data_IF_771682433092
#
_entry.id   IF_771682433092
#
_cell.length_a   1.000
_cell.length_b   1.000
_cell.length_c   1.000
_cell.angle_alpha   90.00
_cell.angle_beta   90.00
_cell.angle_gamma   90.00
#
_symmetry.space_group_name_H-M   'P 1'
#
loop_
_entity.id
_entity.type
_entity.pdbx_description
1 polymer ?
#
# COMPACT_ATOMS: atom_id res chain seq x y z
N UNK A 1 -7.59 27.41 -42.77
CA UNK A 1 -7.28 27.13 -41.40
C UNK A 1 -6.14 26.28 -40.99
N UNK A 2 -5.69 26.02 -40.22
CA UNK A 2 -4.64 24.80 -39.85
C UNK A 2 -5.37 24.09 -39.38
N UNK A 3 -5.12 22.92 -39.56
CA UNK A 3 -5.78 21.63 -38.85
C UNK A 3 -5.48 21.64 -37.62
N UNK A 4 -6.68 21.94 -36.49
CA UNK A 4 -6.22 21.32 -35.08
C UNK A 4 -6.11 20.39 -35.01
N UNK A 5 -4.88 19.87 -34.23
CA UNK A 5 -4.22 18.63 -33.89
C UNK A 5 -5.85 17.90 -32.30
N UNK A 6 -5.87 16.58 -32.70
CA UNK A 6 -6.94 15.87 -31.75
C UNK A 6 -5.80 15.02 -30.88
N UNK A 7 -5.89 15.07 -29.99
CA UNK A 7 -6.12 14.31 -28.41
C UNK A 7 -6.07 13.15 -28.52
N UNK A 8 -5.31 12.46 -28.52
CA UNK A 8 -5.14 10.63 -28.70
C UNK A 8 -5.85 9.67 -27.47
N UNK A 9 -5.88 10.96 -26.25
CA UNK A 9 -6.59 10.43 -25.00
C UNK A 9 -7.95 10.15 -25.04
N UNK A 10 -8.56 11.94 -25.23
CA UNK A 10 -9.82 11.65 -25.07
C UNK A 10 -10.82 12.39 -26.50
N UNK A 11 -9.44 12.19 -27.79
CA UNK A 11 -10.19 13.02 -28.97
C UNK A 11 -10.66 14.37 -28.92
N UNK A 12 -10.39 14.97 -27.85
CA UNK A 12 -11.05 16.60 -28.19
C UNK A 12 -10.12 17.17 -29.27
N UNK A 13 -10.22 17.69 -29.84
CA UNK A 13 -9.65 19.00 -30.91
C UNK A 13 -8.83 19.78 -29.98
N UNK A 14 -7.35 20.26 -30.45
CA UNK A 14 -7.06 21.09 -29.27
C UNK A 14 -6.09 22.18 -30.00
N UNK A 15 -5.69 23.55 -29.25
CA UNK A 15 -5.25 24.58 -29.66
C UNK A 15 -4.11 24.50 -29.65
N UNK A 16 -3.39 25.33 -30.57
CA UNK A 16 -1.95 25.00 -30.28
C UNK A 16 -1.17 25.18 -28.92
N UNK A 17 -1.64 25.94 -28.08
CA UNK A 17 -1.21 26.49 -26.49
C UNK A 17 -1.40 24.73 -25.71
N UNK A 18 -2.31 24.43 -25.91
CA UNK A 18 -2.76 23.17 -24.80
C UNK A 18 -2.69 21.88 -25.68
N UNK A 19 -1.57 21.97 -26.60
CA UNK A 19 -1.16 20.93 -26.91
C UNK A 19 0.13 20.07 -26.08
N UNK A 20 0.38 18.75 -25.84
CA UNK A 20 1.43 17.89 -24.86
C UNK A 20 1.74 17.03 -25.85
N UNK A 21 3.37 16.69 -26.28
CA UNK A 21 3.84 15.53 -26.78
C UNK A 21 4.74 14.48 -26.05
N UNK A 22 3.87 13.42 -26.11
CA UNK A 22 4.03 12.18 -25.44
C UNK A 22 4.31 10.81 -26.82
N UNK A 23 5.76 10.32 -26.59
CA UNK A 23 6.08 9.11 -27.40
C UNK A 23 5.57 9.89 -29.03
N UNK A 24 5.64 11.02 -29.71
CA UNK A 24 5.31 11.44 -30.78
C UNK A 24 3.67 11.51 -31.23
N UNK A 25 2.99 11.57 -30.22
CA UNK A 25 1.73 11.63 -30.21
C UNK A 25 1.28 12.76 -29.48
N UNK A 26 -0.20 13.45 -29.73
CA UNK A 26 -0.74 14.43 -29.38
C UNK A 26 -1.49 14.38 -27.77
N UNK A 27 -1.46 15.03 -26.74
CA UNK A 27 -2.54 14.83 -25.97
C UNK A 27 -3.22 16.43 -25.35
N UNK A 28 -4.45 16.41 -24.38
CA UNK A 28 -4.15 17.18 -24.30
C UNK A 28 -3.69 17.08 -22.52
N UNK A 29 -3.52 18.46 -21.33
CA UNK A 29 -2.92 18.54 -20.54
C UNK A 29 -3.23 16.85 -19.65
N UNK A 30 -4.22 16.71 -18.89
CA UNK A 30 -5.19 15.91 -18.45
C UNK A 30 -4.29 14.19 -18.84
N UNK A 31 -4.70 14.19 -19.81
CA UNK A 31 -4.69 12.77 -20.71
C UNK A 31 -2.94 12.86 -20.93
N UNK A 32 -1.80 13.67 -21.00
CA UNK A 32 -0.70 13.90 -20.79
C UNK A 32 0.05 13.05 -19.40
N UNK A 33 -0.44 13.76 -18.40
CA UNK A 33 -0.44 13.81 -17.26
C UNK A 33 -0.70 12.31 -16.68
N UNK A 34 -1.66 11.48 -17.47
CA UNK A 34 -2.23 9.91 -17.11
C UNK A 34 -1.10 9.19 -17.77
N UNK A 35 -0.83 9.21 -19.27
CA UNK A 35 -0.06 8.28 -19.96
C UNK A 35 1.91 8.64 -19.24
N UNK A 36 1.93 10.12 -18.91
CA UNK A 36 3.30 9.91 -17.75
C UNK A 36 3.16 9.06 -16.96
N UNK A 37 2.24 9.42 -15.85
CA UNK A 37 2.15 8.65 -15.00
C UNK A 37 2.34 7.18 -14.97
N UNK A 38 1.39 6.92 -16.12
CA UNK A 38 1.29 4.92 -16.61
C UNK A 38 2.92 4.82 -17.07
N UNK A 39 3.47 5.58 -17.71
CA UNK A 39 4.75 5.13 -18.27
C UNK A 39 5.71 4.93 -16.82
N UNK A 40 5.42 5.43 -15.99
CA UNK A 40 6.80 6.19 -14.81
C UNK A 40 6.25 4.68 -13.76
N UNK A 41 5.05 4.28 -13.63
CA UNK A 41 4.53 3.33 -13.29
C UNK A 41 4.99 1.95 -13.72
N UNK A 42 4.82 1.98 -15.46
CA UNK A 42 5.63 0.46 -16.37
C UNK A 42 6.84 0.48 -15.49
N UNK A 43 7.78 1.65 -15.54
CA UNK A 43 9.23 1.92 -15.47
C UNK A 43 9.51 1.04 -14.12
N UNK A 44 8.73 1.53 -13.10
CA UNK A 44 9.35 1.32 -11.56
C UNK A 44 8.54 -0.54 -11.79
N UNK A 45 7.47 -1.22 -12.51
CA UNK A 45 7.88 -2.29 -12.20
C UNK A 45 8.66 -3.12 -12.95
N UNK A 46 9.31 -2.69 -13.96
CA UNK A 46 10.04 -3.32 -14.47
C UNK A 46 11.69 -3.72 -14.04
N UNK A 47 11.77 -1.97 -13.17
CA UNK A 47 12.70 -1.90 -12.09
C UNK A 47 12.83 -2.85 -10.86
N UNK A 48 11.42 -3.47 -10.69
CA UNK A 48 11.48 -3.94 -9.62
C UNK A 48 11.54 -5.43 -9.99
N UNK A 49 11.20 -6.21 -10.92
CA UNK A 49 11.35 -6.92 -11.36
C UNK A 49 12.74 -7.68 -11.80
N UNK A 50 13.40 -6.72 -12.37
CA UNK A 50 14.81 -6.82 -12.75
C UNK A 50 15.70 -6.83 -11.10
N UNK A 51 15.46 -5.97 -10.27
CA UNK A 51 16.08 -6.03 -8.92
C UNK A 51 15.82 -7.43 -8.52
N UNK A 52 14.43 -8.16 -8.20
CA UNK A 52 14.03 -8.86 -7.41
C UNK A 52 14.69 -10.58 -8.29
N UNK A 53 14.61 -10.11 -9.33
CA UNK A 53 14.71 -11.52 -10.12
C UNK A 53 16.22 -11.79 -10.57
N UNK A 54 17.09 -10.71 -10.05
CA UNK A 54 18.79 -10.26 -10.71
C UNK A 54 18.38 -10.49 -12.03
N UNK A 55 17.77 -10.02 -12.67
CA UNK A 55 17.59 -10.05 -14.36
C UNK A 55 17.79 -8.89 -14.92
N UNK A 56 18.64 -8.61 -16.09
CA UNK A 56 18.90 -7.40 -17.08
C UNK A 56 17.29 -6.90 -17.06
N UNK A 57 16.66 -7.80 -17.66
CA UNK A 57 15.47 -6.97 -18.20
C UNK A 57 14.24 -8.22 -18.66
N UNK A 58 12.92 -8.25 -18.08
CA UNK A 58 12.19 -9.24 -17.93
C UNK A 58 11.74 -10.44 -19.12
N UNK A 59 11.76 -11.50 -19.51
CA UNK A 59 11.82 -12.21 -20.17
C UNK A 59 10.41 -11.81 -20.56
N UNK A 60 10.08 -12.17 -21.96
CA UNK A 60 8.80 -12.15 -23.29
C UNK A 60 7.82 -13.06 -22.23
N UNK A 61 7.81 -14.02 -21.77
CA UNK A 61 6.98 -14.83 -20.71
C UNK A 61 5.86 -13.57 -19.50
N UNK A 62 7.13 -13.07 -19.16
CA UNK A 62 6.70 -11.85 -17.88
C UNK A 62 6.47 -11.09 -18.82
N UNK A 63 6.87 -10.52 -20.21
CA UNK A 63 6.25 -9.80 -20.48
C UNK A 63 4.87 -9.41 -20.62
N UNK A 64 4.76 -11.02 -21.51
CA UNK A 64 2.98 -11.36 -22.07
C UNK A 64 2.13 -11.59 -20.59
N UNK A 65 2.99 -11.80 -19.39
CA UNK A 65 1.84 -11.87 -18.02
C UNK A 65 1.57 -10.25 -17.48
N UNK A 66 2.41 -9.87 -17.64
CA UNK A 66 2.39 -8.21 -17.51
C UNK A 66 1.07 -7.26 -18.06
N UNK A 67 1.03 -7.83 -19.48
CA UNK A 67 -0.03 -7.06 -20.75
C UNK A 67 -1.08 -8.13 -20.38
N UNK A 68 -1.22 -9.41 -20.28
CA UNK A 68 -2.66 -10.39 -19.75
C UNK A 68 -3.37 -9.15 -18.24
N UNK A 69 -2.51 -8.68 -17.31
CA UNK A 69 -2.62 -8.26 -16.02
C UNK A 69 -3.01 -6.91 -16.50
N UNK A 70 -2.53 -5.90 -16.88
CA UNK A 70 -3.32 -4.97 -17.88
C UNK A 70 -4.94 -5.02 -18.68
N UNK A 71 -4.56 -6.02 -19.61
CA UNK A 71 -5.88 -6.11 -20.48
C UNK A 71 -6.71 -7.01 -20.08
N UNK A 72 -6.59 -7.75 -19.55
CA UNK A 72 -7.66 -8.66 -18.77
C UNK A 72 -8.28 -8.71 -17.62
N UNK A 73 -7.30 -8.63 -16.60
CA UNK A 73 -7.81 -8.03 -15.02
C UNK A 73 -7.98 -6.58 -15.01
N UNK A 74 -7.10 -5.39 -16.09
CA UNK A 74 -7.31 -4.34 -16.17
C UNK A 74 -6.45 -3.66 -14.73
N UNK A 75 -5.33 -4.28 -14.21
CA UNK A 75 -4.41 -3.95 -13.25
C UNK A 75 -3.88 -3.08 -13.92
N UNK A 76 -3.94 -1.84 -12.45
CA UNK A 76 -2.22 -1.40 -13.43
C UNK A 76 -1.27 -1.34 -12.61
N UNK A 77 -0.27 -0.29 -13.15
CA UNK A 77 0.95 -1.39 -13.08
C UNK A 77 1.60 -0.90 -11.76
N UNK A 78 1.09 0.18 -11.30
CA UNK A 78 1.51 0.40 -10.05
C UNK A 78 0.64 -0.40 -9.02
N UNK A 79 -0.35 -0.91 -9.35
CA UNK A 79 -0.92 -2.30 -8.19
C UNK A 79 -0.25 -3.16 -8.54
N UNK A 80 0.16 -3.73 -9.71
CA UNK A 80 1.14 -5.19 -10.28
C UNK A 80 2.55 -4.96 -9.15
N UNK A 81 3.00 -3.86 -8.71
CA UNK A 81 4.13 -3.44 -8.15
C UNK A 81 3.95 -3.76 -6.88
N UNK A 82 3.03 -2.83 -6.08
CA UNK A 82 2.56 -2.89 -5.09
C UNK A 82 2.12 -4.66 -4.42
N UNK A 83 1.45 -5.22 -5.69
CA UNK A 83 1.65 -6.87 -5.55
C UNK A 83 2.67 -7.95 -5.03
N UNK A 84 3.79 -7.42 -6.19
CA UNK A 84 5.24 -8.06 -5.95
C UNK A 84 5.54 -7.74 -4.79
N UNK A 85 5.92 -6.20 -4.24
CA UNK A 85 6.28 -5.81 -2.71
C UNK A 85 5.71 -6.78 -2.28
N UNK A 86 4.47 -6.81 -1.95
CA UNK A 86 3.39 -7.83 -0.67
C UNK A 86 4.07 -9.42 -0.86
N UNK A 87 4.48 -9.40 -2.24
CA UNK A 87 4.90 -11.06 -1.77
C UNK A 87 6.45 -10.93 -1.69
N UNK A 88 7.16 -10.14 -1.93
CA UNK A 88 8.78 -10.04 -1.53
C UNK A 88 8.65 -9.59 -0.03
N UNK A 89 8.68 -8.40 0.05
CA UNK A 89 8.73 -7.86 1.37
C UNK A 89 7.57 -8.44 2.49
N UNK A 90 6.63 -8.51 2.32
CA UNK A 90 5.42 -8.81 3.28
C UNK A 90 5.40 -10.86 3.84
N UNK A 91 5.54 -11.30 2.17
CA UNK A 91 5.15 -12.67 2.82
C UNK A 91 6.70 -13.18 2.21
N UNK A 92 7.84 -12.89 2.20
CA UNK A 92 8.94 -13.86 2.13
C UNK A 92 8.87 -13.94 1.11
N UNK A 93 8.37 -14.43 -0.07
CA UNK A 93 8.05 -15.20 -1.31
C UNK A 93 9.35 -15.15 -1.97
N UNK A 94 10.20 -16.17 -2.65
CA UNK A 94 11.20 -16.19 -3.20
C UNK A 94 10.40 -16.03 -4.67
N UNK A 95 11.16 -15.46 -5.72
CA UNK A 95 10.96 -14.79 -6.77
C UNK A 95 11.74 -16.34 -7.79
N UNK A 96 11.18 -16.32 -9.04
CA UNK A 96 11.86 -17.49 -10.20
C UNK A 96 11.26 -17.41 -11.28
N UNK A 97 12.19 -17.11 -12.06
CA UNK A 97 11.96 -16.49 -13.18
C UNK A 97 11.01 -17.85 -14.16
N UNK A 98 10.87 -19.51 -13.89
CA UNK A 98 9.97 -20.15 -14.23
C UNK A 98 8.50 -19.70 -14.36
N UNK A 99 8.17 -19.03 -13.32
CA UNK A 99 7.05 -18.50 -13.26
C UNK A 99 6.49 -17.55 -13.29
N UNK A 100 7.14 -16.69 -13.85
CA UNK A 100 7.63 -15.17 -14.51
C UNK A 100 6.76 -14.49 -12.77
N UNK A 101 5.89 -13.71 -13.04
CA UNK A 101 4.86 -12.40 -12.28
C UNK A 101 3.69 -13.15 -12.17
N UNK A 102 3.63 -14.63 -12.05
CA UNK A 102 2.47 -15.08 -11.80
C UNK A 102 1.66 -14.77 -10.06
N UNK A 103 2.44 -14.26 -9.30
CA UNK A 103 2.60 -14.39 -8.26
C UNK A 103 1.53 -13.63 -7.72
N UNK A 104 1.54 -12.35 -8.88
CA UNK A 104 0.78 -10.95 -8.82
C UNK A 104 -1.29 -11.73 -9.29
N UNK A 105 -1.29 -12.68 -9.55
CA UNK A 105 -2.82 -13.39 -10.10
C UNK A 105 -3.21 -13.70 -8.70
N UNK A 106 -2.56 -14.49 -7.95
CA UNK A 106 -2.73 -14.73 -6.65
C UNK A 106 -2.86 -13.67 -5.55
N UNK A 107 -1.86 -13.05 -5.02
CA UNK A 107 -1.96 -12.34 -4.42
C UNK A 107 -2.60 -11.02 -4.30
N UNK A 108 -2.92 -10.51 -5.92
CA UNK A 108 -3.53 -8.79 -5.61
C UNK A 108 -4.41 -8.88 -4.98
N UNK A 109 -5.55 -9.40 -4.60
CA UNK A 109 -6.83 -9.20 -4.05
C UNK A 109 -6.11 -9.05 -2.21
N UNK A 110 -5.34 -10.11 -2.00
CA UNK A 110 -4.90 -10.04 -0.49
C UNK A 110 -3.62 -8.54 -0.51
N UNK A 111 -2.80 -8.35 -1.49
CA UNK A 111 -1.76 -7.33 -1.40
C UNK A 111 -3.22 -5.76 -1.18
N UNK A 112 -3.86 -5.63 -2.03
CA UNK A 112 -5.12 -4.63 -1.94
C UNK A 112 -5.72 -4.65 -0.74
N UNK A 113 -6.10 -5.74 -0.19
CA UNK A 113 -6.69 -5.56 1.27
C UNK A 113 -5.60 -4.83 2.28
N UNK A 114 -4.64 -5.53 2.19
CA UNK A 114 -3.15 -5.36 2.75
C UNK A 114 -3.02 -3.80 3.10
N UNK A 115 -2.84 -3.52 2.03
CA UNK A 115 -2.61 -1.74 1.82
C UNK A 115 -3.90 -0.85 2.19
N UNK A 116 -5.23 -1.37 2.08
CA UNK A 116 -6.62 -0.81 2.79
C UNK A 116 -6.57 -0.66 4.08
N UNK A 117 -6.45 -2.17 4.84
CA UNK A 117 -5.93 -1.30 5.91
C UNK A 117 -5.04 -0.63 6.39
N UNK A 118 -3.78 -1.09 6.32
CA UNK A 118 -2.75 0.13 6.39
C UNK A 118 -3.24 1.27 6.27
N UNK A 119 -3.92 1.81 4.84
CA UNK A 119 -4.52 3.27 5.03
C UNK A 119 -5.84 3.36 6.13
N UNK A 120 -6.47 2.57 6.29
CA UNK A 120 -7.42 3.06 7.18
C UNK A 120 -6.77 3.32 8.64
N UNK A 121 -5.71 2.59 9.39
CA UNK A 121 -4.99 2.78 10.65
C UNK A 121 -4.45 3.86 10.41
N UNK A 122 -3.88 4.46 9.40
CA UNK A 122 -2.85 5.88 9.40
C UNK A 122 -4.01 6.77 9.42
N UNK A 123 -5.06 6.52 8.77
CA UNK A 123 -6.31 7.88 9.03
C UNK A 123 -7.10 7.64 10.47
N UNK A 124 -7.09 6.37 10.99
CA UNK A 124 -7.21 6.69 12.55
C UNK A 124 -6.97 7.50 13.22
N UNK A 125 -5.62 6.71 12.87
CA UNK A 125 -3.94 7.57 14.10
C UNK A 125 -3.77 8.93 13.96
N UNK A 126 -3.39 9.01 12.72
CA UNK A 126 -3.54 10.90 12.35
C UNK A 126 -5.60 11.20 13.11
N UNK A 127 -6.44 10.91 13.01
CA UNK A 127 -7.75 11.43 13.34
C UNK A 127 -7.55 11.36 14.99
N UNK A 128 -6.99 10.91 15.31
CA UNK A 128 -6.56 10.69 16.87
C UNK A 128 -5.10 11.52 17.54
N UNK A 129 -4.31 11.90 16.52
CA UNK A 129 -3.35 12.92 16.92
C UNK A 129 -3.66 14.51 17.00
N UNK A 130 -5.23 14.65 15.93
CA UNK A 130 -5.68 15.90 16.23
C UNK A 130 -6.77 15.59 17.15
N UNK A 131 -7.30 15.20 18.12
CA UNK A 131 -8.23 15.23 19.14
C UNK A 131 -7.33 15.92 20.81
N UNK A 132 -7.88 16.66 20.80
CA UNK A 132 -7.53 17.30 21.67
C UNK A 132 -7.76 16.10 23.36
N UNK A 133 -6.92 15.96 23.69
CA UNK A 133 -6.94 14.80 25.33
C UNK A 133 -7.98 15.76 26.04
N UNK A 134 -8.78 15.18 26.12
CA UNK A 134 -10.11 15.32 27.26
C UNK A 134 -9.41 15.02 28.19
N UNK A 135 -8.87 15.62 29.63
CA UNK A 135 -8.27 15.20 31.17
C UNK A 135 -9.71 15.35 31.78
N UNK A 136 -10.37 14.23 31.84
CA UNK A 136 -11.22 14.34 33.18
C UNK A 136 -10.41 13.84 34.21
N UNK A 137 -9.83 14.84 35.05
CA UNK A 137 -9.30 15.08 36.82
C UNK A 137 -10.96 14.81 37.65
N UNK A 138 -11.23 12.78 37.78
CA UNK A 138 -11.28 12.62 38.46
C UNK A 138 -10.81 12.83 39.54
N UNK A 139 -11.95 13.37 41.08
CA UNK A 139 -11.28 13.88 42.14
C UNK A 139 -11.91 12.52 42.76
N UNK A 140 -10.97 11.97 43.44
CA UNK A 140 -11.92 10.84 43.95
C UNK A 140 -12.39 11.11 45.16
N UNK A 141 -13.69 10.82 45.17
CA UNK A 141 -14.52 10.82 46.34
C UNK A 141 -13.71 9.98 47.58
N UNK A 142 -13.72 10.85 48.33
CA UNK A 142 -13.20 10.74 49.59
C UNK A 142 -14.26 9.29 50.36
N UNK A 143 -14.47 7.99 49.79
CA UNK A 143 -15.53 7.33 50.64
C UNK A 143 -14.62 7.32 52.00
N UNK A 144 -15.32 7.85 52.83
CA UNK A 144 -14.80 7.76 54.38
C UNK A 144 -14.92 6.34 54.86
N UNK A 145 -13.60 5.31 54.48
CA UNK A 145 -13.59 4.26 54.85
C UNK A 145 -13.19 4.36 56.65
N UNK A 146 -14.27 4.50 57.05
CA UNK A 146 -14.12 4.04 58.95
C UNK A 146 -13.60 2.40 58.86
N UNK A 147 -13.11 1.96 59.11
CA UNK A 147 -12.22 0.66 59.34
C UNK A 147 -12.24 -0.42 58.50
N UNK A 148 -11.69 -0.71 57.94
CA UNK A 148 -10.79 -2.00 57.56
C UNK A 148 -9.33 -2.48 57.08
N UNK A 149 -8.02 -2.24 58.56
CA UNK A 149 -6.70 -2.44 57.82
C UNK A 149 -7.01 -4.14 57.07
N UNK A 150 -7.43 -4.90 56.04
CA UNK A 150 -6.80 -6.08 55.83
C UNK A 150 -6.42 -6.04 54.08
N UNK A 151 -5.24 -5.69 53.87
CA UNK A 151 -4.43 -5.69 52.76
C UNK A 151 -4.66 -6.73 52.20
N UNK A 152 -5.30 -7.06 50.89
CA UNK A 152 -5.67 -8.55 50.12
C UNK A 152 -4.84 -9.51 50.23
N UNK A 153 -3.66 -8.77 50.34
CA UNK A 153 -2.57 -10.19 50.11
C UNK A 153 -1.43 -9.80 51.49
N UNK A 154 -1.70 -10.97 52.38
CA UNK A 154 -0.93 -10.97 53.50
C UNK A 154 0.56 -11.71 52.63
N UNK A 155 2.05 -10.54 52.38
CA UNK A 155 2.90 -11.04 51.74
C UNK A 155 3.85 -12.25 52.79
N UNK A 156 3.33 -11.99 54.10
CA UNK A 156 3.95 -13.53 55.13
C UNK A 156 3.38 -14.17 55.11
N UNK A 157 2.49 -14.71 54.57
CA UNK A 157 1.63 -16.25 54.37
C UNK A 157 2.15 -16.56 52.71
N UNK A 158 2.77 -16.16 51.82
CA UNK A 158 3.48 -16.51 50.73
C UNK A 158 4.89 -17.22 50.58
N UNK A 159 5.42 -16.30 52.22
CA UNK A 159 7.20 -16.80 52.54
C UNK A 159 7.21 -17.80 53.13
N UNK A 160 6.45 -18.06 53.50
CA UNK A 160 6.43 -19.01 54.76
C UNK A 160 6.22 -21.00 54.37
N UNK A 161 5.58 -21.18 52.82
CA UNK A 161 5.64 -22.34 52.14
C UNK A 161 7.16 -23.03 51.80
N UNK A 162 7.58 -23.09 53.10
CA UNK A 162 8.92 -23.75 52.66
C UNK A 162 9.90 -24.34 53.49
N UNK A 163 9.04 -25.18 54.84
CA UNK A 163 9.93 -25.88 55.65
C UNK A 163 9.20 -26.95 55.76
N UNK A 164 9.90 -28.17 55.56
CA UNK A 164 9.34 -29.87 55.20
C UNK A 164 8.78 -30.42 56.98
N UNK A 165 7.49 -31.18 56.59
CA UNK A 165 7.64 -32.75 56.59
C UNK A 165 6.74 -33.06 55.99
#
# INVERSE_FOLDING_TARGET
MPRLSTCKGCGKKLQPEEKFTYSSKTYCENCFKEVQRESEEYKQLIGFICENYHIDKPNGFMLKQIKSFRTEYNYSYAAMTYTLWYCHDVLGKAFDEKYGVSLIKYYYDEAKEYYSQQEKLKKQVDNLSNMKIKTKIVKPTSVNSEKNKASLINLGDLLKGGESN
#
